data_IF_548489867251
#
_entry.id   IF_548489867251
#
_cell.length_a   1.000
_cell.length_b   1.000
_cell.length_c   1.000
_cell.angle_alpha   90.00
_cell.angle_beta   90.00
_cell.angle_gamma   90.00
#
_symmetry.space_group_name_H-M   'P 1'
#
loop_
_entity.id
_entity.type
_entity.pdbx_description
1 polymer ?
#
# COMPACT_ATOMS: atom_id res chain seq x y z
N UNK A 1 -33.25 21.63 -26.44
CA UNK A 1 -32.83 21.49 -25.29
C UNK A 1 -32.23 20.07 -25.25
N UNK A 2 -30.69 19.47 -25.58
CA UNK A 2 -30.43 18.41 -25.92
C UNK A 2 -29.97 17.80 -24.65
N UNK A 3 -30.99 16.18 -24.81
CA UNK A 3 -30.43 15.32 -23.62
C UNK A 3 -29.38 14.99 -23.79
N UNK A 4 -28.78 14.60 -24.73
CA UNK A 4 -27.01 14.71 -24.53
C UNK A 4 -26.23 15.86 -23.76
N UNK A 5 -26.48 16.75 -23.38
CA UNK A 5 -25.78 18.20 -22.59
C UNK A 5 -26.19 17.79 -21.29
N UNK A 6 -27.60 17.34 -20.97
CA UNK A 6 -27.61 16.46 -19.58
C UNK A 6 -27.08 15.40 -19.25
N UNK A 7 -26.93 14.61 -19.42
CA UNK A 7 -26.32 13.34 -19.53
C UNK A 7 -24.73 13.63 -19.20
N UNK A 8 -24.11 14.44 -19.91
CA UNK A 8 -22.56 15.14 -19.98
C UNK A 8 -22.48 15.60 -18.43
N UNK A 9 -23.46 16.25 -18.58
CA UNK A 9 -23.46 17.49 -17.31
C UNK A 9 -23.40 15.90 -16.00
N UNK A 10 -24.13 15.12 -15.77
CA UNK A 10 -24.14 14.06 -14.96
C UNK A 10 -23.16 13.91 -14.54
N UNK A 11 -22.22 12.93 -15.37
CA UNK A 11 -21.01 11.95 -15.55
C UNK A 11 -19.51 13.31 -15.05
N UNK A 12 -19.89 14.55 -14.57
CA UNK A 12 -18.60 14.82 -14.22
C UNK A 12 -18.96 15.31 -12.56
N UNK A 13 -20.23 15.50 -12.31
CA UNK A 13 -20.17 16.04 -11.05
C UNK A 13 -20.42 14.57 -10.02
N UNK A 14 -20.11 13.81 -10.63
CA UNK A 14 -20.15 12.21 -9.80
C UNK A 14 -18.92 11.62 -9.77
N UNK A 15 -17.56 12.19 -10.83
CA UNK A 15 -16.56 11.09 -10.85
C UNK A 15 -15.63 11.64 -9.43
N UNK A 16 -15.59 12.63 -9.14
CA UNK A 16 -14.99 12.82 -7.39
C UNK A 16 -15.75 11.95 -6.26
N UNK A 17 -17.15 11.54 -6.91
CA UNK A 17 -17.48 10.24 -5.89
C UNK A 17 -16.84 9.11 -6.16
N UNK A 18 -16.75 8.98 -6.78
CA UNK A 18 -15.66 7.37 -7.13
C UNK A 18 -14.54 7.15 -5.69
N UNK A 19 -14.19 8.19 -5.55
CA UNK A 19 -12.97 8.03 -4.89
C UNK A 19 -13.59 8.41 -3.29
N UNK A 20 -14.70 8.61 -2.84
CA UNK A 20 -15.50 8.27 -1.34
C UNK A 20 -14.99 6.79 -0.86
N UNK A 21 -14.37 7.26 0.25
CA UNK A 21 -14.34 6.46 1.49
C UNK A 21 -15.77 5.49 1.39
N UNK A 22 -15.52 4.36 1.33
CA UNK A 22 -16.94 3.37 1.58
C UNK A 22 -16.95 3.02 2.88
N UNK A 23 -16.50 3.53 3.72
CA UNK A 23 -16.21 2.77 5.60
C UNK A 23 -17.17 1.51 5.54
N UNK A 24 -17.03 0.39 4.57
CA UNK A 24 -18.03 -0.68 4.61
C UNK A 24 -16.83 -1.54 5.02
N UNK A 25 -15.59 -2.11 5.09
CA UNK A 25 -15.01 -2.61 5.18
C UNK A 25 -14.26 -3.24 6.85
N UNK A 26 -15.19 -4.05 7.08
CA UNK A 26 -14.88 -4.68 8.08
C UNK A 26 -13.71 -4.94 8.76
N UNK A 27 -13.58 -5.66 10.27
CA UNK A 27 -12.05 -5.40 10.77
C UNK A 27 -11.30 -6.59 10.43
N UNK A 28 -11.97 -8.04 10.11
CA UNK A 28 -11.81 -9.15 9.32
C UNK A 28 -10.56 -9.06 8.04
N UNK A 29 -11.22 -7.84 7.34
CA UNK A 29 -11.06 -7.63 6.24
C UNK A 29 -9.61 -7.51 6.28
N UNK A 30 -9.66 -5.69 7.30
CA UNK A 30 -8.39 -5.74 7.49
C UNK A 30 -7.49 -6.31 8.27
N UNK A 31 -7.71 -7.00 8.83
CA UNK A 31 -6.43 -7.99 9.66
C UNK A 31 -6.19 -8.94 8.39
N UNK A 32 -7.30 -9.83 7.36
CA UNK A 32 -6.87 -10.24 6.68
C UNK A 32 -6.05 -9.66 5.56
N UNK A 33 -6.36 -8.82 5.16
CA UNK A 33 -5.11 -7.71 4.40
C UNK A 33 -3.88 -7.24 5.38
N UNK A 34 -3.64 -7.17 6.18
CA UNK A 34 -2.61 -6.87 6.97
C UNK A 34 -1.55 -8.51 7.46
N UNK A 35 -2.58 -9.35 7.73
CA UNK A 35 -2.15 -10.87 7.55
C UNK A 35 -0.75 -10.62 6.10
N UNK A 36 -2.04 -10.63 4.85
CA UNK A 36 -1.02 -10.83 3.53
C UNK A 36 -0.12 -10.12 3.13
N UNK A 37 0.00 -8.72 3.75
CA UNK A 37 1.00 -8.41 3.23
C UNK A 37 2.17 -7.83 3.99
N UNK A 38 2.06 -8.63 5.57
CA UNK A 38 3.42 -9.21 6.28
C UNK A 38 4.00 -10.77 5.42
N UNK A 39 3.45 -11.21 5.41
CA UNK A 39 3.54 -12.60 4.35
C UNK A 39 4.62 -12.11 3.04
N UNK A 40 3.79 -11.17 2.31
CA UNK A 40 4.60 -10.54 0.81
C UNK A 40 5.65 -10.13 1.60
N UNK A 41 5.38 -8.94 2.49
CA UNK A 41 6.64 -8.22 3.15
C UNK A 41 8.35 -9.24 3.81
N UNK A 42 7.53 -10.33 4.43
CA UNK A 42 8.58 -11.78 4.74
C UNK A 42 9.44 -12.17 3.59
N UNK A 43 8.13 -12.81 2.65
CA UNK A 43 8.71 -13.30 0.87
C UNK A 43 9.68 -12.26 0.28
N UNK A 44 9.84 -10.97 0.36
CA UNK A 44 10.59 -9.83 -0.46
C UNK A 44 11.43 -10.04 0.77
N UNK A 45 11.71 -10.03 1.51
CA UNK A 45 13.17 -9.37 2.94
C UNK A 45 13.65 -11.21 2.23
N UNK A 46 13.37 -12.26 2.36
CA UNK A 46 13.71 -13.23 2.13
C UNK A 46 14.81 -13.24 0.78
N UNK A 47 14.22 -12.82 -0.16
CA UNK A 47 14.67 -12.64 -1.57
C UNK A 47 15.47 -11.85 -2.10
N UNK A 48 15.30 -10.47 -0.47
CA UNK A 48 16.40 -9.44 -0.51
C UNK A 48 17.80 -10.17 0.04
N UNK A 49 17.87 -10.71 1.01
CA UNK A 49 18.68 -11.27 1.85
C UNK A 49 19.38 -12.73 0.80
N UNK A 50 18.89 -13.28 0.31
CA UNK A 50 19.30 -14.07 -0.31
C UNK A 50 19.69 -13.53 -2.07
N UNK A 51 19.16 -12.37 -2.38
CA UNK A 51 20.10 -11.57 -3.61
C UNK A 51 21.56 -10.69 -3.05
N UNK A 52 21.42 -10.17 -1.35
CA UNK A 52 22.49 -9.46 -0.89
C UNK A 52 23.70 -10.63 -1.08
N UNK A 53 23.63 -11.50 -0.61
CA UNK A 53 24.91 -12.80 -0.87
C UNK A 53 24.97 -12.89 -2.07
N UNK A 54 23.98 -13.60 -3.08
CA UNK A 54 24.55 -14.16 -4.30
C UNK A 54 24.48 -13.16 -5.62
N UNK A 55 24.21 -12.20 -5.58
CA UNK A 55 23.73 -11.42 -6.97
C UNK A 55 24.50 -10.12 -7.13
N UNK A 56 24.82 -10.01 -8.56
CA UNK A 56 25.15 -8.75 -9.28
C UNK A 56 24.44 -7.11 -8.30
N UNK A 57 24.97 -6.16 -8.40
CA UNK A 57 24.43 -5.27 -7.46
C UNK A 57 22.71 -4.59 -8.23
N UNK A 58 22.72 -4.22 -8.93
CA UNK A 58 21.27 -4.56 -9.76
C UNK A 58 20.57 -4.97 -9.92
N UNK A 59 20.66 -6.54 -9.39
CA UNK A 59 19.56 -7.47 -8.32
C UNK A 59 19.73 -7.27 -7.20
N UNK A 60 20.32 -6.44 -6.14
CA UNK A 60 20.27 -6.58 -5.08
C UNK A 60 19.50 -5.30 -5.07
N UNK A 61 19.44 -4.44 -5.68
CA UNK A 61 19.00 -2.83 -5.40
C UNK A 61 17.27 -3.34 -5.71
N UNK A 62 17.23 -3.66 -6.84
CA UNK A 62 16.08 -4.01 -7.25
C UNK A 62 15.05 -4.83 -6.00
N UNK A 63 15.53 -6.13 -5.36
CA UNK A 63 15.04 -7.04 -4.32
C UNK A 63 14.88 -6.12 -3.22
N UNK A 64 15.86 -4.77 -3.09
CA UNK A 64 15.46 -4.07 -1.81
C UNK A 64 14.67 -2.94 -2.02
N UNK A 65 14.18 -2.93 -3.28
CA UNK A 65 12.93 -1.69 -3.34
C UNK A 65 11.60 -2.22 -3.16
N UNK A 66 11.89 -3.60 -3.56
CA UNK A 66 10.80 -4.56 -3.48
C UNK A 66 9.77 -4.92 -1.87
N UNK A 67 11.31 -5.03 -1.51
CA UNK A 67 11.31 -5.13 0.21
C UNK A 67 10.82 -3.75 0.88
N UNK A 68 11.46 -2.54 0.45
CA UNK A 68 11.00 -1.44 1.19
C UNK A 68 9.82 -0.93 0.52
N UNK A 69 9.38 -1.25 -0.36
CA UNK A 69 7.97 -1.28 -0.67
C UNK A 69 6.93 -1.79 0.01
N UNK A 70 7.02 -2.97 0.24
CA UNK A 70 6.17 -4.11 1.05
C UNK A 70 5.94 -3.66 2.46
N UNK A 71 7.46 -3.37 2.96
CA UNK A 71 7.34 -2.75 4.34
C UNK A 71 6.46 -1.48 4.56
N UNK A 72 6.76 -0.32 4.12
CA UNK A 72 5.90 0.94 3.61
C UNK A 72 4.28 0.24 3.91
N UNK A 73 3.90 -0.45 3.17
CA UNK A 73 2.62 -1.02 3.07
C UNK A 73 1.76 -1.24 4.50
N UNK A 74 2.82 -2.38 4.88
CA UNK A 74 2.82 -3.28 6.50
C UNK A 74 3.02 -2.08 7.17
N UNK A 75 3.78 -0.99 7.47
CA UNK A 75 3.58 0.20 8.86
C UNK A 75 2.61 0.86 8.41
N UNK A 76 2.74 1.13 7.52
CA UNK A 76 0.73 2.14 7.10
C UNK A 76 -0.32 1.40 7.54
N UNK A 77 -0.06 0.15 6.88
CA UNK A 77 -1.71 -0.51 7.40
C UNK A 77 -1.42 -0.69 9.12
N UNK A 78 -0.37 -0.70 9.95
CA UNK A 78 0.13 -0.75 10.98
C UNK A 78 -0.36 0.67 12.15
N UNK A 79 0.07 1.50 11.30
CA UNK A 79 0.19 2.36 11.92
C UNK A 79 -1.64 3.58 11.56
N UNK A 80 -2.55 3.02 10.95
CA UNK A 80 -3.79 3.07 10.19
C UNK A 80 -4.44 2.16 11.60
N UNK A 81 -4.85 0.88 11.70
CA UNK A 81 -5.26 -0.01 12.77
C UNK A 81 -4.53 0.68 14.03
N UNK A 82 -3.93 1.53 14.85
CA UNK A 82 -3.08 1.77 15.87
C UNK A 82 -2.74 0.89 16.96
N UNK A 83 -1.61 0.28 16.13
CA UNK A 83 -0.78 -1.05 16.35
C UNK A 83 0.03 -0.48 17.47
N UNK A 84 0.13 -0.79 18.57
CA UNK A 84 0.80 -0.12 19.75
C UNK A 84 2.33 0.18 19.82
N UNK A 85 2.66 1.21 19.85
CA UNK A 85 3.99 1.41 19.55
C UNK A 85 4.13 1.29 18.14
N UNK A 86 3.62 1.15 17.30
CA UNK A 86 3.93 1.68 15.79
C UNK A 86 4.07 3.58 15.20
N UNK A 87 5.19 3.43 14.84
CA UNK A 87 5.37 5.09 14.60
C UNK A 87 4.89 5.70 13.36
N UNK A 88 4.78 6.75 12.86
CA UNK A 88 4.43 7.14 11.56
C UNK A 88 4.88 6.63 10.62
N UNK A 89 4.71 5.87 9.43
CA UNK A 89 5.50 5.78 8.24
C UNK A 89 6.25 6.74 7.87
N UNK A 90 5.61 7.88 7.43
CA UNK A 90 6.26 9.16 7.39
C UNK A 90 7.56 9.54 7.70
N UNK A 91 7.27 9.14 9.03
CA UNK A 91 8.92 9.35 9.73
C UNK A 91 10.10 8.57 9.86
N UNK A 92 9.72 7.49 9.51
CA UNK A 92 10.85 6.61 9.54
C UNK A 92 11.15 6.28 7.78
N UNK A 93 10.00 6.13 6.93
CA UNK A 93 10.22 5.52 5.50
C UNK A 93 10.77 6.37 4.59
N UNK A 94 11.12 7.68 5.12
CA UNK A 94 11.43 8.61 3.85
C UNK A 94 13.41 7.86 3.94
N UNK A 95 14.11 8.08 4.78
CA UNK A 95 15.51 8.19 5.26
C UNK A 95 16.19 9.40 5.07
N UNK A 96 16.91 9.39 5.65
CA UNK A 96 17.79 10.76 5.09
C UNK A 96 18.75 10.65 3.91
#
# INVERSE_FOLDING_TARGET
>A
MDIEGEIMGIADSQLWRMDEPSYNRTWEEIENLLFSAINEMNAQKAKFELRKTTGPKEAKYRALMKYQRAKGIVDTLRWTIGTRGQRSPLKEGLGD
#
